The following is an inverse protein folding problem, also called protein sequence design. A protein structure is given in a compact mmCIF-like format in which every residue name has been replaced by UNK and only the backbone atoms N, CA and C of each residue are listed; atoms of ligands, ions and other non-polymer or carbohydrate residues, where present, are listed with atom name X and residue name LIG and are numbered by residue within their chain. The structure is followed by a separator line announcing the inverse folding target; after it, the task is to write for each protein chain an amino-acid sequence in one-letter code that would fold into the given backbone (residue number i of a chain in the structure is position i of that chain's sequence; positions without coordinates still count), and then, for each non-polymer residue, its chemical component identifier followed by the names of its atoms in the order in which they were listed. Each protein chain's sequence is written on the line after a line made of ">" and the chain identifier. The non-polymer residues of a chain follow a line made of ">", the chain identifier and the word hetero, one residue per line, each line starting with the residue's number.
data_IF_170723940610
#
_entry.id   IF_170723940610
#
_cell.length_a   1.000
_cell.length_b   1.000
_cell.length_c   1.000
_cell.angle_alpha   90.00
_cell.angle_beta   90.00
_cell.angle_gamma   90.00
#
_symmetry.space_group_name_H-M   'P 1'
#
loop_
_entity.id
_entity.type
_entity.pdbx_description
1 polymer ?
#
# COMPACT_ATOMS: atom_id res chain seq x y z
N UNK A 1 -19.65 6.50 -2.37
CA UNK A 1 -21.35 5.73 -3.07
C UNK A 1 -20.31 5.69 -4.84
N UNK A 2 -20.54 4.32 -5.32
CA UNK A 2 -20.19 4.34 -6.85
C UNK A 2 -20.76 5.50 -7.57
N UNK A 3 -20.55 5.91 -8.47
CA UNK A 3 -20.84 7.14 -9.77
C UNK A 3 -21.12 6.07 -10.72
N UNK A 4 -22.03 5.84 -11.01
CA UNK A 4 -22.25 4.90 -12.02
C UNK A 4 -22.56 6.20 -13.57
N UNK A 5 -22.29 7.06 -13.55
CA UNK A 5 -22.45 7.51 -14.84
C UNK A 5 -20.96 8.36 -15.14
N UNK A 6 -20.22 7.66 -14.74
CA UNK A 6 -18.30 7.59 -14.86
C UNK A 6 -18.02 7.66 -16.41
N UNK A 7 -17.81 8.27 -16.61
CA UNK A 7 -17.11 8.28 -18.56
C UNK A 7 -15.75 8.17 -18.33
N UNK A 8 -14.77 7.58 -18.85
CA UNK A 8 -13.22 7.70 -18.37
C UNK A 8 -12.99 8.14 -20.18
N UNK A 9 -12.36 9.82 -19.49
CA UNK A 9 -12.26 10.72 -20.75
C UNK A 9 -10.74 10.57 -21.15
N UNK A 10 -9.53 9.65 -20.66
CA UNK A 10 -8.43 9.51 -20.88
C UNK A 10 -7.77 10.61 -20.41
N UNK A 11 -8.05 11.15 -19.36
CA UNK A 11 -7.07 11.87 -18.46
C UNK A 11 -7.75 11.58 -17.10
N UNK A 12 -6.50 11.82 -16.16
CA UNK A 12 -6.73 11.81 -14.92
C UNK A 12 -7.61 13.06 -14.37
N UNK A 13 -8.97 12.55 -13.90
CA UNK A 13 -9.40 13.60 -12.78
C UNK A 13 -8.84 13.60 -11.50
N UNK A 14 -8.56 15.04 -11.44
CA UNK A 14 -7.67 15.44 -9.80
C UNK A 14 -8.77 15.65 -9.12
N UNK A 15 -9.83 16.00 -9.29
CA UNK A 15 -10.88 16.36 -8.00
C UNK A 15 -11.29 15.23 -7.65
N UNK A 16 -11.25 13.99 -7.97
CA UNK A 16 -11.38 13.02 -6.91
C UNK A 16 -10.76 12.86 -6.46
N UNK A 17 -9.39 13.43 -6.19
CA UNK A 17 -8.14 13.34 -4.83
C UNK A 17 -9.30 13.66 -3.14
N UNK A 18 -10.77 14.34 -3.70
CA UNK A 18 -11.01 14.71 -2.18
C UNK A 18 -11.79 13.28 -2.02
N UNK A 19 -11.89 12.64 -2.12
CA UNK A 19 -12.36 11.02 -2.08
C UNK A 19 -11.22 9.40 -1.44
N UNK A 20 -9.73 10.33 -1.59
CA UNK A 20 -8.91 9.80 -0.97
C UNK A 20 -8.77 9.58 0.25
N UNK A 21 -8.99 8.44 0.60
CA UNK A 21 -8.95 8.57 2.66
C UNK A 21 -8.07 7.20 2.90
N UNK A 22 -6.80 8.00 3.67
CA UNK A 22 -5.69 6.77 3.96
C UNK A 22 -5.82 5.99 4.96
N UNK A 23 -5.74 4.80 4.92
CA UNK A 23 -5.45 3.79 5.59
C UNK A 23 -5.97 3.70 6.78
N UNK A 24 -5.13 4.60 7.86
CA UNK A 24 -4.92 5.10 9.05
C UNK A 24 -6.20 6.12 9.72
N UNK A 25 -7.18 6.31 8.24
CA UNK A 25 -8.31 7.10 8.80
C UNK A 25 -9.65 6.68 8.64
N UNK A 26 -10.28 7.12 9.09
CA UNK A 26 -11.64 6.15 8.66
C UNK A 26 -11.78 4.64 9.27
N UNK A 27 -12.98 3.88 8.96
CA UNK A 27 -13.03 2.55 9.52
C UNK A 27 -13.01 1.65 8.49
N UNK A 28 -12.11 1.54 7.69
CA UNK A 28 -12.09 0.43 6.28
C UNK A 28 -11.60 -0.50 6.89
N UNK A 29 -11.79 -0.81 8.29
CA UNK A 29 -11.40 -2.40 8.61
C UNK A 29 -9.90 -2.41 8.21
N UNK A 30 -9.13 -1.53 7.72
CA UNK A 30 -7.12 -2.74 7.93
C UNK A 30 -6.47 -3.12 8.40
N UNK A 31 -7.44 -2.42 10.01
CA UNK A 31 -6.49 -2.97 10.88
C UNK A 31 -6.70 -4.46 11.25
N UNK A 32 -8.15 -5.17 11.02
CA UNK A 32 -8.98 -5.92 11.32
C UNK A 32 -8.13 -6.81 10.41
N UNK A 33 -7.75 -7.10 9.43
CA UNK A 33 -7.38 -7.49 8.08
C UNK A 33 -5.47 -7.84 8.27
N UNK A 34 -4.87 -6.45 8.67
CA UNK A 34 -3.43 -6.76 9.38
C UNK A 34 -2.77 -7.28 10.49
N UNK A 35 -4.15 -7.44 11.36
CA UNK A 35 -4.09 -8.42 12.64
C UNK A 35 -4.38 -9.97 12.60
N UNK A 36 -4.63 -10.17 11.32
CA UNK A 36 -5.23 -11.47 11.21
C UNK A 36 -3.75 -12.02 9.63
N UNK A 37 -3.13 -11.10 9.22
CA UNK A 37 -2.15 -11.01 8.67
C UNK A 37 -1.12 -11.25 9.51
N UNK A 38 -0.66 -10.42 10.56
CA UNK A 38 0.20 -10.84 11.86
C UNK A 38 0.37 -12.56 12.47
N UNK A 39 -0.81 -12.90 12.42
CA UNK A 39 -0.64 -14.17 13.06
C UNK A 39 -0.08 -15.09 12.08
N UNK A 40 -0.51 -14.47 10.49
CA UNK A 40 -0.01 -15.33 9.56
C UNK A 40 1.56 -15.36 8.86
N UNK A 41 2.58 -13.99 9.40
CA UNK A 41 3.06 -13.96 8.74
C UNK A 41 4.69 -15.00 9.29
N UNK A 42 4.54 -15.71 10.40
CA UNK A 42 5.87 -16.21 10.43
C UNK A 42 5.61 -18.06 10.05
N UNK A 43 4.30 -18.60 9.94
CA UNK A 43 4.44 -19.41 8.72
C UNK A 43 4.17 -18.99 7.23
N UNK A 44 3.75 -17.48 6.88
CA UNK A 44 4.65 -17.35 5.37
C UNK A 44 5.88 -17.43 5.36
N UNK A 45 6.42 -16.52 6.27
CA UNK A 45 7.71 -16.42 6.37
C UNK A 45 8.51 -17.94 6.14
N UNK A 46 8.12 -19.01 6.93
CA UNK A 46 9.04 -20.12 7.10
C UNK A 46 8.93 -20.93 5.09
N UNK A 47 7.58 -20.85 5.00
CA UNK A 47 7.19 -20.75 3.86
C UNK A 47 8.02 -20.20 2.28
N UNK A 48 8.39 -18.73 2.67
CA UNK A 48 8.77 -18.03 1.65
C UNK A 48 10.38 -18.85 1.57
N UNK A 49 11.25 -18.46 2.85
CA UNK A 49 12.16 -18.81 3.34
C UNK A 49 12.82 -20.23 2.48
N UNK A 50 11.88 -21.45 2.70
CA UNK A 50 12.24 -22.61 1.75
C UNK A 50 12.24 -22.92 0.58
N UNK A 51 11.42 -21.70 0.02
CA UNK A 51 11.46 -21.35 -1.99
C UNK A 51 12.32 -20.38 -2.20
N UNK A 52 13.40 -20.64 -1.39
CA UNK A 52 14.57 -19.21 -1.29
C UNK A 52 14.29 -17.88 -1.72
N UNK A 53 12.80 -17.63 -1.14
CA UNK A 53 12.90 -16.09 -0.70
C UNK A 53 13.15 -15.32 0.30
N UNK A 54 13.83 -14.39 0.82
CA UNK A 54 14.38 -13.59 1.99
C UNK A 54 13.23 -13.63 2.52
N UNK A 55 11.77 -13.58 2.95
CA UNK A 55 10.61 -12.96 3.56
C UNK A 55 9.45 -13.11 3.01
N UNK A 56 8.79 -12.05 3.87
CA UNK A 56 7.34 -11.91 3.23
C UNK A 56 7.54 -10.19 2.71
N UNK A 57 7.48 -10.18 1.80
CA UNK A 57 7.41 -8.49 0.97
C UNK A 57 5.67 -8.08 0.53
N UNK A 58 5.45 -6.72 1.25
CA UNK A 58 4.15 -5.90 1.33
C UNK A 58 4.62 -4.58 0.15
N UNK A 59 4.30 -4.76 -1.04
CA UNK A 59 4.33 -4.10 -2.11
C UNK A 59 3.06 -2.93 -1.94
N UNK A 60 4.03 -1.57 -2.62
CA UNK A 60 2.53 -0.58 -2.83
C UNK A 60 2.55 -0.21 -4.07
N UNK A 61 1.81 -0.77 -4.61
CA UNK A 61 1.33 0.00 -6.49
C UNK A 61 0.98 1.33 -6.43
N UNK A 62 1.86 2.24 -6.98
CA UNK A 62 0.89 3.81 -7.49
C UNK A 62 -0.21 3.35 -8.31
N UNK A 63 -1.62 3.37 -7.57
CA UNK A 63 -2.89 4.05 -8.26
C UNK A 63 -3.19 5.04 -8.83
N UNK A 64 -3.54 5.14 -10.04
CA UNK A 64 -3.97 6.39 -10.73
C UNK A 64 -4.59 7.48 -9.80
N UNK A 65 -4.79 8.42 -9.77
CA UNK A 65 -5.54 9.58 -9.38
C UNK A 65 -6.76 9.72 -10.46
N UNK A 66 -8.11 9.28 -9.97
CA UNK A 66 -9.04 9.80 -10.48
C UNK A 66 -9.34 8.47 -11.65
N UNK A 67 -8.51 7.29 -12.12
CA UNK A 67 -8.44 6.13 -13.45
C UNK A 67 -9.63 4.98 -11.98
N UNK A 68 -10.06 5.21 -10.90
CA UNK A 68 -10.41 4.17 -10.59
C UNK A 68 -11.60 4.71 -9.80
N UNK A 69 -13.06 3.70 -9.53
CA UNK A 69 -14.16 4.05 -9.03
C UNK A 69 -14.21 4.56 -7.20
N UNK A 70 -12.82 4.41 -7.12
CA UNK A 70 -12.75 4.61 -5.69
C UNK A 70 -11.72 5.45 -5.18
N UNK A 71 -10.93 6.59 -6.40
CA UNK A 71 -9.96 7.52 -6.17
C UNK A 71 -9.10 6.34 -5.95
N UNK A 72 -7.59 7.28 -6.30
CA UNK A 72 -6.38 6.55 -5.64
C UNK A 72 -5.13 7.54 -5.54
N UNK A 73 -4.05 7.24 -5.13
CA UNK A 73 -3.12 8.10 -4.80
C UNK A 73 -1.92 7.97 -6.39
N UNK A 74 -1.89 9.10 -6.59
CA UNK A 74 -0.88 9.96 -7.82
C UNK A 74 -0.07 10.72 -6.92
N UNK A 75 0.89 10.92 -8.22
CA UNK A 75 2.57 11.46 -7.82
C UNK A 75 3.03 10.73 -6.68
N UNK A 76 3.92 11.43 -6.18
CA UNK A 76 4.78 11.09 -5.49
C UNK A 76 4.47 12.09 -3.79
N UNK A 77 3.40 12.79 -3.50
CA UNK A 77 3.10 12.77 -2.58
C UNK A 77 1.96 11.91 -1.87
N UNK A 78 1.10 11.69 -2.93
CA UNK A 78 -0.11 10.42 -2.85
C UNK A 78 0.37 9.51 -2.52
N UNK A 79 1.52 8.72 -3.10
CA UNK A 79 2.43 7.36 -2.71
C UNK A 79 3.02 7.67 -1.36
N UNK A 80 3.89 8.85 -1.34
CA UNK A 80 4.40 9.13 0.52
C UNK A 80 3.52 9.14 1.37
N UNK A 81 2.20 9.68 1.41
CA UNK A 81 0.54 9.93 2.09
C UNK A 81 0.40 8.37 2.53
N UNK A 82 0.56 8.14 1.48
CA UNK A 82 -0.30 6.07 1.31
C UNK A 82 0.40 5.03 2.13
N UNK A 83 2.45 5.06 2.27
CA UNK A 83 2.70 4.16 2.62
C UNK A 83 3.21 4.60 3.84
N UNK A 84 3.46 6.12 4.56
CA UNK A 84 3.05 6.59 5.81
C UNK A 84 2.21 6.45 6.69
N UNK A 85 1.02 6.65 6.27
CA UNK A 85 -0.55 5.74 6.59
C UNK A 85 -0.65 4.27 6.86
N UNK A 86 0.22 3.81 5.90
CA UNK A 86 0.50 2.58 5.98
C UNK A 86 1.05 1.82 7.52
N UNK A 87 2.40 2.59 7.44
CA UNK A 87 3.51 2.19 8.54
C UNK A 87 2.14 2.05 9.91
N UNK A 88 1.96 4.14 9.82
CA UNK A 88 1.04 3.86 10.79
C UNK A 88 0.16 2.80 11.49
N UNK A 89 -0.31 1.92 10.40
CA UNK A 89 -1.19 0.93 11.01
C UNK A 89 -0.53 -0.03 11.52
N UNK A 90 0.78 -0.63 10.62
CA UNK A 90 1.48 -1.77 10.85
C UNK A 90 2.04 -1.43 12.11
N UNK A 91 2.16 -0.50 12.48
CA UNK A 91 2.94 0.09 13.70
C UNK A 91 1.79 -0.29 14.80
N UNK A 92 0.44 0.20 14.70
CA UNK A 92 -0.58 0.13 15.67
C UNK A 92 -0.91 -1.49 15.87
N UNK A 93 -1.00 -2.10 14.76
CA UNK A 93 -0.96 -3.68 14.88
C UNK A 93 -0.08 -4.38 15.20
N UNK A 94 1.11 -4.00 15.36
CA UNK A 94 2.21 -4.77 15.81
C UNK A 94 3.13 -5.53 14.87
N UNK A 95 2.71 -5.21 13.79
CA UNK A 95 3.94 -5.76 12.80
C UNK A 95 5.15 -4.81 12.54
N UNK A 96 6.45 -5.98 12.75
CA UNK A 96 7.51 -4.80 11.85
C UNK A 96 7.66 -4.76 10.44
N UNK A 97 8.35 -3.98 9.94
CA UNK A 97 8.69 -3.67 8.66
C UNK A 97 10.29 -3.23 8.30
N UNK A 98 10.28 -3.20 6.98
CA UNK A 98 11.83 -2.15 6.88
C UNK A 98 11.42 -1.68 5.65
N UNK A 99 11.65 -0.40 5.15
CA UNK A 99 11.17 0.07 3.84
C UNK A 99 12.37 0.14 3.08
N UNK A 100 12.02 -0.63 1.64
CA UNK A 100 13.04 -0.42 0.46
C UNK A 100 13.21 0.55 0.37
N UNK A 101 14.85 1.35 0.81
CA UNK A 101 15.46 2.61 0.41
C UNK A 101 16.06 2.54 -1.32
N UNK A 102 16.66 3.54 -1.56
CA UNK A 102 17.54 3.98 -2.86
C UNK A 102 19.05 2.84 -2.61
N UNK A 103 19.90 2.64 -1.23
CA UNK A 103 20.54 1.98 -1.27
C UNK A 103 20.44 0.35 -1.50
N UNK A 104 18.84 -0.05 -0.72
CA UNK A 104 18.48 -1.41 -1.11
C UNK A 104 18.94 -1.78 -2.63
N UNK A 105 18.10 -0.90 -3.59
CA UNK A 105 18.37 -0.80 -4.70
C UNK A 105 19.69 -1.04 -5.23
N UNK A 106 20.44 -0.03 -4.99
CA UNK A 106 21.97 0.17 -5.26
C UNK A 106 22.55 -1.55 -5.26
N UNK A 107 22.42 -1.73 -4.06
CA UNK A 107 22.57 -3.23 -3.59
C UNK A 107 22.52 -4.35 -4.16
N UNK A 108 21.14 -4.34 -4.64
CA UNK A 108 20.56 -5.40 -5.12
C UNK A 108 20.95 -4.98 -6.77
N UNK A 109 21.58 -4.54 -7.67
CA UNK A 109 21.64 -3.88 -8.93
C UNK A 109 23.01 -3.46 -9.14
N UNK A 110 24.12 -3.41 -7.98
CA UNK A 110 25.44 -3.68 -8.34
C UNK A 110 25.45 -2.21 -8.76
N UNK A 111 25.50 -1.15 -8.14
CA UNK A 111 25.79 0.19 -8.64
C UNK A 111 25.75 1.18 -7.44
#
# INVERSE_FOLDING_TARGET
>A
AVDKDLEWTGVVDEERLKNFVPSNVGDAGHEFILRELREMLPKMEKKMKKLGVPGVFLEVEPHLKGGGQFGGFSGPDGIGVAVRALCSVLDYVGIDYDLRTFKDIQELRGF
#
